data_IF_545494763548
#
_entry.id   IF_545494763548
#
_cell.length_a   1.000
_cell.length_b   1.000
_cell.length_c   1.000
_cell.angle_alpha   90.00
_cell.angle_beta   90.00
_cell.angle_gamma   90.00
#
_symmetry.space_group_name_H-M   'P 1'
#
loop_
_entity.id
_entity.type
_entity.pdbx_description
1 polymer ?
#
# COMPACT_ATOMS: atom_id res chain seq x y z
N UNK A 1 12.16 22.70 -16.24
CA UNK A 1 10.94 22.70 -15.69
C UNK A 1 9.99 21.72 -16.04
N UNK A 2 9.88 20.57 -15.65
CA UNK A 2 9.12 18.99 -15.99
C UNK A 2 7.64 19.89 -15.63
N UNK A 3 6.44 20.40 -15.91
CA UNK A 3 5.27 20.56 -16.62
C UNK A 3 4.33 19.09 -15.61
N UNK A 4 4.00 19.69 -15.17
CA UNK A 4 3.19 18.29 -14.48
C UNK A 4 1.64 18.55 -15.65
N UNK A 5 1.20 16.82 -16.27
CA UNK A 5 0.33 16.98 -17.09
C UNK A 5 -0.90 17.07 -15.76
N UNK A 6 -1.77 18.42 -16.21
CA UNK A 6 -3.02 18.25 -15.80
C UNK A 6 -4.20 17.71 -16.66
N UNK A 7 -4.97 17.08 -16.26
CA UNK A 7 -6.11 16.14 -16.62
C UNK A 7 -7.60 16.56 -16.38
N UNK A 8 -8.91 16.47 -16.75
CA UNK A 8 -10.05 16.61 -16.59
C UNK A 8 -10.45 14.84 -15.70
N UNK A 9 -11.38 14.66 -14.91
CA UNK A 9 -11.41 13.53 -14.09
C UNK A 9 -12.96 13.81 -14.76
N UNK A 10 -13.77 12.90 -15.03
CA UNK A 10 -14.85 12.45 -15.50
C UNK A 10 -15.46 11.63 -14.78
N UNK A 11 -16.43 11.70 -14.01
CA UNK A 11 -17.94 10.76 -13.45
C UNK A 11 -18.63 10.54 -14.07
N UNK A 12 -19.31 9.53 -14.51
CA UNK A 12 -20.28 9.04 -15.54
C UNK A 12 -20.83 8.14 -14.25
N UNK A 13 -22.69 8.31 -13.87
CA UNK A 13 -23.37 7.52 -13.40
C UNK A 13 -24.60 7.31 -14.05
N UNK A 14 -25.44 6.14 -14.08
CA UNK A 14 -26.77 6.28 -14.73
C UNK A 14 -27.79 5.61 -13.94
N UNK A 15 -28.63 6.20 -13.40
CA UNK A 15 -29.84 5.87 -12.50
C UNK A 15 -31.01 5.46 -13.48
N UNK A 16 -31.08 4.06 -13.24
CA UNK A 16 -32.67 3.94 -13.74
C UNK A 16 -33.72 4.27 -13.89
N UNK A 17 -34.23 4.97 -12.32
CA UNK A 17 -35.21 6.07 -12.02
C UNK A 17 -35.08 7.28 -12.77
N UNK A 18 -33.62 7.65 -13.13
CA UNK A 18 -33.33 9.68 -12.76
C UNK A 18 -32.35 9.62 -14.19
N UNK A 19 -31.91 8.68 -15.15
CA UNK A 19 -31.18 8.75 -16.31
C UNK A 19 -29.44 9.22 -15.53
N UNK A 20 -28.63 9.83 -16.33
CA UNK A 20 -27.70 9.68 -16.68
C UNK A 20 -26.65 11.20 -16.09
N UNK A 21 -25.97 10.88 -15.23
CA UNK A 21 -25.49 11.68 -14.57
C UNK A 21 -24.01 12.36 -14.76
N UNK A 22 -23.61 13.41 -15.12
CA UNK A 22 -22.13 13.41 -15.41
C UNK A 22 -21.43 14.57 -14.42
N UNK A 23 -20.52 14.47 -13.87
CA UNK A 23 -19.61 15.15 -13.06
C UNK A 23 -18.52 15.81 -13.86
N UNK A 24 -17.72 16.96 -13.74
CA UNK A 24 -16.25 16.65 -14.34
C UNK A 24 -15.52 17.83 -13.51
N UNK A 25 -14.51 17.34 -13.28
CA UNK A 25 -13.61 18.20 -12.59
C UNK A 25 -11.77 18.21 -12.92
N UNK A 26 -11.20 19.37 -13.37
CA UNK A 26 -9.80 19.90 -13.34
C UNK A 26 -9.09 19.38 -12.44
N UNK A 27 -8.24 18.60 -12.82
CA UNK A 27 -7.04 18.26 -11.59
C UNK A 27 -5.63 18.78 -12.32
N UNK A 28 -4.98 19.01 -11.49
CA UNK A 28 -3.60 19.53 -11.52
C UNK A 28 -2.96 18.49 -10.83
N UNK A 29 -2.27 17.61 -11.55
CA UNK A 29 -1.33 16.70 -11.03
C UNK A 29 0.14 17.23 -10.95
N UNK A 30 0.92 17.60 -9.59
CA UNK A 30 1.95 18.00 -9.45
C UNK A 30 2.70 16.86 -8.98
N UNK A 31 3.84 16.71 -10.20
CA UNK A 31 4.91 15.62 -10.40
C UNK A 31 4.15 14.56 -11.37
N UNK A 32 5.27 13.70 -11.72
CA UNK A 32 5.34 12.95 -12.67
C UNK A 32 4.33 11.59 -12.90
N UNK A 33 3.90 11.64 -11.45
CA UNK A 33 2.66 10.32 -11.62
C UNK A 33 3.70 9.01 -10.96
N UNK A 34 3.09 7.78 -11.10
CA UNK A 34 3.53 6.51 -11.09
C UNK A 34 4.59 5.77 -11.92
N UNK A 35 4.96 7.28 -13.13
CA UNK A 35 5.07 6.72 -14.11
C UNK A 35 7.04 7.33 -13.96
N UNK A 36 7.28 7.89 -13.51
CA UNK A 36 8.67 8.56 -13.24
C UNK A 36 9.15 8.27 -11.71
N UNK A 37 9.61 7.05 -11.30
CA UNK A 37 10.30 7.01 -10.69
C UNK A 37 11.95 7.89 -10.79
N UNK A 38 12.31 8.45 -10.37
CA UNK A 38 13.94 9.20 -10.27
C UNK A 38 14.68 8.08 -10.44
N UNK A 39 15.82 8.37 -11.51
CA UNK A 39 16.49 7.65 -11.96
C UNK A 39 17.56 6.91 -10.85
N UNK A 40 17.36 6.88 -9.66
CA UNK A 40 17.99 6.22 -8.67
C UNK A 40 16.46 5.60 -7.55
N UNK A 41 15.64 4.58 -7.78
CA UNK A 41 15.30 3.99 -6.55
C UNK A 41 15.77 3.64 -5.70
N UNK A 42 15.75 4.21 -4.67
CA UNK A 42 16.77 4.24 -3.48
C UNK A 42 16.73 2.48 -2.96
N UNK A 43 17.53 2.04 -3.64
CA UNK A 43 16.72 -0.17 -2.96
C UNK A 43 17.34 -0.40 -1.53
N UNK A 44 18.74 0.82 -1.50
CA UNK A 44 19.44 1.14 0.00
C UNK A 44 18.50 1.23 1.00
N UNK A 45 17.70 2.01 0.94
CA UNK A 45 16.97 2.63 2.12
C UNK A 45 15.81 1.93 2.46
N UNK A 46 15.64 0.66 1.86
CA UNK A 46 14.39 -0.29 2.25
C UNK A 46 14.06 -0.80 3.45
N UNK A 47 13.54 -0.74 4.13
CA UNK A 47 13.94 -1.22 5.83
C UNK A 47 12.85 -0.95 6.49
N UNK A 48 13.11 -0.57 7.98
CA UNK A 48 12.07 -0.34 8.87
C UNK A 48 9.96 -0.44 9.18
N UNK A 49 10.20 -1.56 9.09
CA UNK A 49 8.82 -2.08 9.49
C UNK A 49 8.83 -1.51 10.92
N UNK A 50 7.07 -0.90 10.55
CA UNK A 50 6.53 0.09 11.67
C UNK A 50 5.12 -0.99 12.01
N UNK A 51 4.91 -1.08 12.94
CA UNK A 51 3.32 -1.86 13.41
C UNK A 51 2.99 -1.12 14.63
N UNK A 52 2.21 -0.94 14.56
CA UNK A 52 0.49 -0.33 15.75
C UNK A 52 -0.63 -0.84 15.78
N UNK A 53 -1.14 -0.34 16.90
CA UNK A 53 -2.41 -1.10 17.24
C UNK A 53 -2.83 0.07 17.44
N UNK A 54 -4.35 0.57 17.28
CA UNK A 54 -4.93 2.07 17.04
C UNK A 54 -5.40 2.03 18.32
N UNK A 55 -5.62 0.92 19.11
CA UNK A 55 -5.70 0.95 20.75
C UNK A 55 -5.50 -0.50 21.40
N UNK A 56 -5.57 -0.41 22.91
CA UNK A 56 -5.63 -1.56 23.71
C UNK A 56 -6.57 -2.12 23.59
N UNK A 57 -6.89 -3.32 22.70
CA UNK A 57 -7.88 -4.46 22.77
C UNK A 57 -8.53 -4.96 23.66
N UNK A 58 -9.70 -5.57 23.97
CA UNK A 58 -10.62 -5.75 24.84
C UNK A 58 -10.32 -7.49 24.12
N UNK A 59 -10.15 -8.40 25.45
CA UNK A 59 -10.42 -10.33 25.08
C UNK A 59 -11.40 -10.18 23.93
N UNK A 60 -10.79 -10.95 22.50
CA UNK A 60 -12.09 -11.05 21.45
C UNK A 60 -12.63 -10.26 20.72
N UNK A 61 -11.71 -8.87 20.91
CA UNK A 61 -12.32 -7.58 20.39
C UNK A 61 -11.41 -7.45 18.77
N UNK A 62 -11.91 -6.64 17.86
CA UNK A 62 -11.26 -6.86 16.82
C UNK A 62 -10.78 -5.06 16.43
N UNK A 63 -9.78 -5.18 16.57
CA UNK A 63 -8.70 -4.00 16.63
C UNK A 63 -8.46 -3.26 15.40
N UNK A 64 -8.40 -2.24 14.65
CA UNK A 64 -7.78 -1.49 13.29
C UNK A 64 -6.20 -1.86 13.73
N UNK A 65 -5.30 -2.39 13.16
CA UNK A 65 -3.82 -2.74 12.89
C UNK A 65 -3.24 -1.99 11.93
N UNK A 66 -2.41 -0.76 12.10
CA UNK A 66 -1.28 0.08 11.04
C UNK A 66 -0.11 -0.53 10.97
N UNK A 67 0.55 -1.01 9.73
CA UNK A 67 1.48 -1.34 9.34
C UNK A 67 2.04 -0.42 8.47
N UNK A 68 3.75 -0.60 8.27
CA UNK A 68 4.21 0.13 7.30
C UNK A 68 5.73 0.53 7.27
N UNK A 69 5.93 0.32 5.50
CA UNK A 69 7.52 -0.26 5.44
C UNK A 69 8.22 0.88 4.89
N UNK A 70 8.98 0.91 4.76
CA UNK A 70 10.17 2.26 4.26
C UNK A 70 10.94 1.68 2.68
N UNK A 71 10.05 1.83 2.09
CA UNK A 71 10.35 0.85 0.68
C UNK A 71 9.61 1.34 -0.90
N UNK A 72 10.95 2.00 -1.54
CA UNK A 72 10.34 2.47 -2.79
C UNK A 72 9.49 1.68 -3.55
N UNK A 73 9.02 2.48 -4.61
CA UNK A 73 8.30 1.28 -5.40
C UNK A 73 8.06 2.05 -7.02
N UNK A 74 8.30 1.19 -8.17
CA UNK A 74 8.53 1.61 -9.45
C UNK A 74 8.34 0.50 -10.15
N UNK A 75 6.94 1.06 -11.08
CA UNK A 75 6.43 0.14 -12.26
C UNK A 75 7.49 -0.53 -13.06
N UNK A 76 8.81 0.19 -13.27
CA UNK A 76 9.38 0.61 -14.28
C UNK A 76 9.04 1.02 -16.28
N UNK A 77 7.65 1.67 -15.40
CA UNK A 77 7.14 2.16 -16.97
C UNK A 77 7.81 3.75 -17.16
N UNK A 78 7.64 3.81 -18.13
CA UNK A 78 7.72 5.15 -18.78
C UNK A 78 6.86 5.32 -20.04
N UNK A 79 6.60 6.44 -20.01
CA UNK A 79 5.68 7.32 -21.18
C UNK A 79 6.20 8.06 -22.49
N UNK A 80 6.66 6.77 -23.58
CA UNK A 80 7.02 7.37 -25.03
C UNK A 80 6.27 7.40 -25.74
N UNK A 81 5.76 8.57 -26.00
CA UNK A 81 4.96 8.88 -27.74
C UNK A 81 3.42 8.91 -26.86
N UNK A 82 2.98 9.21 -25.69
CA UNK A 82 1.66 9.22 -25.19
C UNK A 82 1.49 7.14 -25.02
N UNK A 83 2.06 6.33 -25.13
CA UNK A 83 1.91 5.29 -24.56
C UNK A 83 3.13 4.85 -23.24
N UNK A 84 2.76 4.03 -22.61
CA UNK A 84 3.18 3.42 -21.84
C UNK A 84 3.96 1.98 -21.83
N UNK A 85 5.35 1.99 -21.72
CA UNK A 85 6.27 1.35 -22.06
C UNK A 85 7.20 0.86 -21.12
N UNK A 86 7.47 -0.39 -20.77
CA UNK A 86 8.19 -0.94 -19.49
C UNK A 86 9.82 -0.86 -20.15
N UNK A 87 10.54 -0.23 -19.32
CA UNK A 87 12.11 0.13 -19.97
C UNK A 87 12.77 -0.78 -18.40
N UNK A 88 12.30 -0.51 -17.14
CA UNK A 88 13.20 -1.03 -16.24
C UNK A 88 11.77 -2.38 -15.31
N UNK A 89 12.91 -3.55 -14.94
CA UNK A 89 12.28 -4.41 -14.08
C UNK A 89 11.42 -3.41 -12.93
N UNK A 90 10.34 -4.17 -12.49
CA UNK A 90 9.22 -3.14 -11.62
C UNK A 90 10.32 -3.30 -10.08
N UNK A 91 10.08 -2.57 -9.02
CA UNK A 91 10.20 -2.92 -7.85
C UNK A 91 9.30 -2.43 -6.83
N UNK A 92 8.95 -3.53 -5.91
CA UNK A 92 7.91 -3.05 -5.25
C UNK A 92 7.60 -4.13 -4.12
N UNK A 93 6.82 -3.63 -2.83
CA UNK A 93 6.47 -4.73 -2.10
C UNK A 93 5.45 -5.77 -2.56
N UNK A 94 5.62 -6.98 -2.70
CA UNK A 94 4.83 -8.04 -3.42
C UNK A 94 3.60 -8.60 -2.29
N UNK A 95 4.42 -8.77 -1.20
CA UNK A 95 3.03 -9.69 -0.15
C UNK A 95 3.68 -8.74 0.89
N UNK A 96 2.51 -9.03 2.01
CA UNK A 96 2.16 -8.58 3.20
C UNK A 96 1.18 -9.69 4.13
N UNK A 97 1.84 -10.64 4.61
CA UNK A 97 1.47 -11.80 5.69
C UNK A 97 1.72 -11.19 7.61
N UNK A 98 0.48 -11.37 7.74
CA UNK A 98 -0.12 -11.08 9.15
C UNK A 98 0.12 -12.23 9.57
N UNK A 99 0.73 -12.56 10.88
CA UNK A 99 0.50 -13.60 12.05
C UNK A 99 0.03 -13.48 13.25
N UNK A 100 -1.15 -13.58 13.83
CA UNK A 100 -1.35 -14.11 15.47
C UNK A 100 -0.52 -15.11 16.09
N UNK A 101 0.60 -15.03 16.95
CA UNK A 101 1.60 -16.06 17.23
C UNK A 101 1.47 -17.10 16.09
N UNK A 102 1.22 -18.40 15.88
CA UNK A 102 1.51 -19.12 14.80
C UNK A 102 1.13 -18.82 13.42
N UNK A 103 -0.43 -18.36 13.82
CA UNK A 103 -1.89 -18.69 12.48
C UNK A 103 -1.44 -17.32 11.57
N UNK A 104 -1.58 -17.78 10.34
CA UNK A 104 -1.96 -16.96 9.44
C UNK A 104 -3.50 -16.02 9.67
N UNK A 105 -3.68 -14.93 10.09
CA UNK A 105 -4.86 -14.45 10.23
C UNK A 105 -5.03 -12.82 8.58
N UNK A 106 -4.03 -12.60 8.24
CA UNK A 106 -4.15 -11.91 7.06
C UNK A 106 -2.98 -12.18 5.92
N UNK A 107 -3.32 -12.05 4.54
CA UNK A 107 -2.52 -11.92 3.49
C UNK A 107 -2.71 -11.22 2.38
N UNK A 108 -1.90 -9.85 2.03
CA UNK A 108 -2.13 -9.41 1.00
C UNK A 108 -1.14 -9.39 0.33
N UNK A 109 -1.66 -9.63 -1.31
CA UNK A 109 -0.82 -9.92 -2.53
C UNK A 109 -1.04 -8.05 -3.41
N UNK A 110 0.26 -7.55 -3.59
CA UNK A 110 -0.07 -6.11 -3.88
C UNK A 110 0.78 -6.13 -5.40
N UNK A 111 0.51 -4.79 -5.91
CA UNK A 111 1.01 -5.23 -7.49
C UNK A 111 2.30 -3.86 -7.14
N UNK A 112 2.77 -3.35 -8.53
CA UNK A 112 3.90 -2.32 -8.59
C UNK A 112 3.06 -0.86 -8.46
N UNK A 113 1.86 -1.45 -9.07
CA UNK A 113 0.91 0.47 -8.60
C UNK A 113 0.83 0.92 -7.20
N UNK A 114 1.18 0.42 -6.53
CA UNK A 114 1.55 0.30 -4.93
C UNK A 114 2.49 1.31 -4.45
N UNK A 115 1.80 2.56 -3.99
CA UNK A 115 2.53 3.59 -3.98
C UNK A 115 4.06 3.44 -2.19
N UNK A 116 4.75 4.17 -2.99
CA UNK A 116 6.44 4.24 -2.04
C UNK A 116 6.10 4.13 -0.70
N UNK A 117 6.49 3.81 0.19
CA UNK A 117 6.43 3.58 1.97
C UNK A 117 4.70 2.62 2.34
N UNK A 118 4.51 1.91 1.48
CA UNK A 118 2.92 1.36 2.11
C UNK A 118 3.20 1.31 2.88
N UNK A 119 1.39 2.30 3.45
CA UNK A 119 0.63 1.72 4.29
C UNK A 119 -0.66 1.06 4.42
N UNK A 120 -0.90 -0.16 5.50
CA UNK A 120 -1.71 -1.16 5.32
C UNK A 120 -2.65 -0.73 7.11
N UNK A 121 -3.94 -0.72 6.45
CA UNK A 121 -4.68 -0.77 7.89
C UNK A 121 -5.90 -2.06 7.68
N UNK A 122 -6.16 -2.93 8.41
CA UNK A 122 -6.38 -3.83 8.63
C UNK A 122 -7.24 -4.51 10.08
N UNK A 123 -8.56 -4.90 9.99
CA UNK A 123 -8.64 -5.30 11.26
C UNK A 123 -7.96 -6.87 11.66
N UNK A 124 -7.53 -6.91 13.16
CA UNK A 124 -7.56 -7.89 13.90
C UNK A 124 -8.22 -8.09 14.82
N UNK A 125 -8.22 -9.47 15.19
CA UNK A 125 -9.24 -9.70 16.16
C UNK A 125 -8.42 -10.65 17.02
N UNK A 126 -8.41 -10.34 18.64
CA UNK A 126 -7.53 -10.47 19.63
C UNK A 126 -7.78 -11.42 20.38
N UNK A 127 -7.88 -12.67 19.93
CA UNK A 127 -8.94 -13.67 21.55
C UNK A 127 -8.05 -13.81 22.73
N UNK A 128 -7.06 -13.63 22.73
CA UNK A 128 -6.16 -13.56 23.83
C UNK A 128 -4.50 -13.47 23.71
N UNK A 129 -3.86 -12.96 24.90
CA UNK A 129 -2.50 -12.27 25.15
C UNK A 129 -1.44 -13.16 23.94
N UNK A 130 -1.05 -12.77 22.96
CA UNK A 130 -0.25 -13.45 22.18
C UNK A 130 0.74 -12.62 21.06
N UNK A 131 1.69 -12.90 20.31
CA UNK A 131 2.37 -11.88 19.51
C UNK A 131 2.02 -11.76 17.88
N UNK A 132 1.29 -10.58 17.62
CA UNK A 132 0.99 -9.86 16.71
C UNK A 132 2.44 -10.16 15.86
N UNK A 133 2.55 -10.58 14.13
CA UNK A 133 3.85 -10.91 13.40
C UNK A 133 3.53 -10.00 12.07
N UNK A 134 4.29 -9.40 11.60
CA UNK A 134 4.12 -8.95 10.24
C UNK A 134 4.82 -8.96 9.43
N UNK A 135 5.16 -9.55 8.28
CA UNK A 135 5.96 -10.37 7.30
C UNK A 135 6.05 -9.57 5.69
N UNK A 136 6.76 -8.67 5.45
CA UNK A 136 6.64 -7.93 4.61
C UNK A 136 7.90 -8.71 3.33
N UNK A 137 7.25 -8.95 2.01
CA UNK A 137 8.59 -9.37 0.91
C UNK A 137 8.47 -8.68 -0.44
N UNK A 138 9.18 -8.11 -0.74
CA UNK A 138 9.33 -7.24 -2.09
C UNK A 138 9.56 -8.65 -3.67
N UNK A 139 9.48 -8.01 -4.54
CA UNK A 139 8.95 -8.81 -5.95
C UNK A 139 11.27 -9.27 -5.73
N UNK A 140 11.83 -9.21 -5.45
CA UNK A 140 13.15 -9.47 -5.67
C UNK A 140 13.82 -10.73 -4.14
N UNK A 141 12.97 -10.80 -3.43
CA UNK A 141 13.02 -11.93 -2.53
C UNK A 141 13.17 -11.32 -1.28
N UNK A 142 13.77 -10.12 -1.34
CA UNK A 142 14.01 -9.35 0.39
C UNK A 142 12.74 -9.52 1.16
N UNK A 143 12.78 -9.91 2.21
CA UNK A 143 12.02 -9.60 3.61
C UNK A 143 12.28 -8.69 4.29
N UNK A 144 11.45 -8.74 5.22
CA UNK A 144 11.38 -7.12 6.38
C UNK A 144 10.24 -7.92 7.70
N UNK A 145 10.65 -8.12 8.84
CA UNK A 145 9.80 -8.65 9.76
C UNK A 145 9.60 -7.50 10.87
N UNK A 146 8.66 -7.63 11.34
CA UNK A 146 8.48 -6.55 12.87
C UNK A 146 7.10 -7.10 13.68
N UNK A 147 7.48 -7.77 14.83
CA UNK A 147 6.39 -8.14 15.70
C UNK A 147 6.32 -7.36 17.48
N UNK A 148 4.47 -7.53 17.61
CA UNK A 148 4.58 -6.64 18.31
C UNK A 148 3.46 -7.49 19.57
N UNK A 149 4.07 -7.37 20.76
CA UNK A 149 3.13 -8.35 22.03
C UNK A 149 1.73 -7.85 22.50
N UNK A 150 1.01 -8.50 21.91
CA UNK A 150 -0.52 -7.83 22.04
C UNK A 150 -1.17 -8.55 23.74
N UNK A 151 -1.22 -7.56 24.30
CA UNK A 151 -1.73 -7.96 25.84
C UNK A 151 -3.56 -7.41 25.63
N UNK A 152 -4.35 -7.46 25.59
CA UNK A 152 -5.94 -7.29 25.71
C UNK A 152 -5.84 -6.88 27.40
N UNK A 153 -6.67 -6.07 27.49
CA UNK A 153 -7.49 -6.05 28.76
C UNK A 153 -8.15 -6.59 29.10
N UNK A 154 -8.25 -7.12 30.64
CA UNK A 154 -9.48 -7.99 31.49
C UNK A 154 -10.99 -7.38 30.74
#
# INVERSE_FOLDING_TARGET
MRSGVGGVVQAAAECTRHGRFVATRAVRVAGDGCATAPERVARERSGNPKLRLARVPRRGEIVEVRTKLDHDSDTGLSLKGGVYVRERPEFFVKQVRVYFDRDLVAHFTLTSAISANPILRFPVRVPRPGVLRVVFANNEGRQWEITEPVRPAG
#
